data_IF_477090117007
#
_entry.id   IF_477090117007
#
_cell.length_a   1.000
_cell.length_b   1.000
_cell.length_c   1.000
_cell.angle_alpha   90.00
_cell.angle_beta   90.00
_cell.angle_gamma   90.00
#
_symmetry.space_group_name_H-M   'P 1'
#
loop_
_entity.id
_entity.type
_entity.pdbx_description
1 polymer ?
#
# COMPACT_ATOMS: atom_id res chain seq x y z
N UNK A 1 -16.72 -8.29 3.46
CA UNK A 1 -16.05 -7.06 2.58
C UNK A 1 -14.51 -7.08 3.69
N UNK A 2 -13.47 -6.65 3.38
CA UNK A 2 -12.66 -6.58 4.17
C UNK A 2 -11.24 -5.41 3.74
N UNK A 3 -11.06 -4.69 4.21
CA UNK A 3 -10.55 -3.77 3.82
C UNK A 3 -8.48 -3.24 4.16
N UNK A 4 -7.89 -2.61 3.83
CA UNK A 4 -6.80 -2.23 4.45
C UNK A 4 -6.88 -2.07 5.94
N UNK A 5 -7.59 -1.29 6.51
CA UNK A 5 -7.61 -0.60 7.86
C UNK A 5 -7.92 -2.20 8.85
N UNK A 6 -8.82 -3.46 8.35
CA UNK A 6 -9.29 -3.95 9.01
C UNK A 6 -7.74 -5.21 9.62
N UNK A 7 -6.72 -5.56 8.96
CA UNK A 7 -5.25 -5.61 9.10
C UNK A 7 -4.32 -4.41 9.14
N UNK A 8 -4.53 -3.76 9.11
CA UNK A 8 -3.43 -2.73 8.93
C UNK A 8 -3.79 -1.50 10.32
N UNK A 9 -3.58 -1.98 11.68
CA UNK A 9 -3.96 -1.10 12.95
C UNK A 9 -3.18 -2.05 14.15
N UNK A 10 -3.20 -1.43 15.23
CA UNK A 10 -2.45 -1.20 16.47
C UNK A 10 -2.47 -2.64 17.03
N UNK A 11 -3.65 -3.59 16.95
CA UNK A 11 -3.99 -4.54 17.74
C UNK A 11 -4.29 -5.50 16.44
N UNK A 12 -3.82 -5.60 15.24
CA UNK A 12 -4.68 -6.60 14.15
C UNK A 12 -2.98 -7.42 13.44
N UNK A 13 -3.23 -8.41 12.81
CA UNK A 13 -2.42 -9.12 11.79
C UNK A 13 -0.84 -8.82 11.52
N UNK A 14 -1.34 -7.04 10.87
CA UNK A 14 -0.22 -6.76 10.20
C UNK A 14 0.34 -5.22 10.79
N UNK A 15 0.25 -5.42 12.65
CA UNK A 15 0.40 -4.46 13.55
C UNK A 15 2.23 -4.41 13.33
N UNK A 16 2.54 -5.02 13.06
CA UNK A 16 4.13 -4.94 12.99
C UNK A 16 4.67 -4.41 11.57
N UNK A 17 3.81 -3.65 10.97
CA UNK A 17 4.23 -2.87 9.86
C UNK A 17 3.99 -1.25 10.25
N UNK A 18 5.05 -0.34 9.88
CA UNK A 18 4.04 1.24 10.45
C UNK A 18 2.65 1.44 9.21
N UNK A 19 2.02 1.09 8.32
CA UNK A 19 0.89 1.59 8.04
C UNK A 19 -0.48 1.24 8.55
N UNK A 20 -1.27 2.84 8.34
CA UNK A 20 -2.62 2.79 9.34
C UNK A 20 -3.71 3.40 8.24
N UNK A 21 -4.59 2.55 7.86
CA UNK A 21 -5.48 2.54 6.55
C UNK A 21 -6.86 3.25 6.99
N UNK A 22 -6.83 3.45 8.66
CA UNK A 22 -8.31 3.83 8.96
C UNK A 22 -8.40 5.57 8.24
N UNK A 23 -9.72 5.85 8.17
CA UNK A 23 -9.83 6.73 7.67
C UNK A 23 -9.75 8.45 8.32
N UNK A 24 -9.27 7.91 9.82
CA UNK A 24 -9.18 9.04 10.75
C UNK A 24 -7.74 8.94 11.06
N UNK A 25 -7.16 8.58 10.59
CA UNK A 25 -5.38 8.21 10.87
C UNK A 25 -4.72 8.45 9.32
N UNK A 26 -5.54 8.56 8.22
CA UNK A 26 -5.01 9.21 7.12
C UNK A 26 -4.85 10.51 6.70
N UNK A 27 -4.48 11.21 7.46
CA UNK A 27 -4.08 12.27 7.40
C UNK A 27 -1.90 12.53 7.51
N UNK A 28 -1.34 11.71 8.17
CA UNK A 28 -0.40 11.35 8.31
C UNK A 28 -0.02 10.23 6.87
N UNK A 29 0.68 11.06 6.05
CA UNK A 29 1.01 9.98 4.87
C UNK A 29 2.42 9.48 5.16
N UNK A 30 2.60 9.23 6.19
CA UNK A 30 3.53 8.07 6.71
C UNK A 30 2.62 6.45 6.53
N UNK A 31 1.63 6.74 7.46
CA UNK A 31 0.35 5.68 7.76
C UNK A 31 -0.21 5.44 6.49
N UNK A 32 -0.15 6.46 5.20
CA UNK A 32 -0.72 5.55 4.24
C UNK A 32 0.74 5.03 3.38
N UNK A 33 1.90 5.10 3.85
CA UNK A 33 2.75 4.42 3.30
C UNK A 33 4.06 5.39 2.38
N UNK A 34 3.47 6.49 2.35
CA UNK A 34 4.14 7.55 1.08
C UNK A 34 5.87 7.51 2.20
N UNK A 35 6.56 7.71 1.04
CA UNK A 35 8.15 7.52 1.50
C UNK A 35 8.44 6.69 2.72
N UNK A 36 7.81 5.72 2.87
CA UNK A 36 8.55 4.89 4.53
C UNK A 36 9.05 3.70 3.57
N UNK A 37 9.89 3.58 4.11
CA UNK A 37 11.19 1.85 3.15
C UNK A 37 10.43 1.23 3.70
N UNK A 38 10.40 -0.06 2.24
CA UNK A 38 9.21 -1.43 3.30
C UNK A 38 10.27 -2.43 4.00
N UNK A 39 10.13 -3.26 5.00
CA UNK A 39 11.03 -3.81 5.63
C UNK A 39 11.23 -4.85 5.18
N UNK A 40 10.53 -5.30 3.60
CA UNK A 40 10.41 -6.56 2.90
C UNK A 40 11.40 -5.71 1.44
N UNK A 41 12.78 -6.67 0.83
CA UNK A 41 13.19 -5.93 -0.02
C UNK A 41 12.65 -6.79 -1.29
N UNK A 42 12.31 -5.84 -2.25
CA UNK A 42 11.52 -6.22 -3.59
C UNK A 42 12.76 -5.25 -4.61
N UNK A 43 13.39 -5.87 -5.71
CA UNK A 43 14.39 -5.55 -6.23
C UNK A 43 13.25 -4.27 -7.29
N UNK A 44 13.65 -3.25 -7.15
CA UNK A 44 13.37 -1.50 -7.77
C UNK A 44 12.07 -1.08 -6.55
N UNK A 45 11.74 -1.54 -5.53
CA UNK A 45 10.35 -1.39 -5.06
C UNK A 45 11.08 -0.48 -3.84
N UNK A 46 11.30 0.24 -3.76
CA UNK A 46 12.21 1.33 -2.62
C UNK A 46 11.32 1.87 -1.12
N UNK A 47 10.32 1.94 -2.00
CA UNK A 47 9.28 2.71 -0.93
C UNK A 47 8.11 1.80 -0.87
N UNK A 48 7.08 1.92 -0.13
CA UNK A 48 5.82 1.53 -0.10
C UNK A 48 4.81 2.29 -0.81
N UNK A 49 5.05 3.36 -0.71
CA UNK A 49 4.55 4.53 -1.96
C UNK A 49 5.43 5.30 -1.99
N UNK A 50 6.04 5.36 -3.58
CA UNK A 50 7.00 6.49 -3.68
C UNK A 50 5.95 7.70 -4.55
N UNK A 51 6.32 8.76 -4.27
CA UNK A 51 5.03 9.63 -4.61
C UNK A 51 5.41 9.97 -6.16
N UNK A 52 4.49 9.80 -7.27
CA UNK A 52 4.27 10.09 -9.02
C UNK A 52 5.16 9.14 -9.28
N UNK A 53 5.02 7.52 -8.91
CA UNK A 53 5.61 6.56 -9.59
C UNK A 53 5.07 5.21 -8.92
N UNK A 54 4.29 5.19 -9.34
CA UNK A 54 3.52 3.42 -9.51
C UNK A 54 4.84 2.36 -9.33
N UNK A 55 5.38 2.56 -10.21
CA UNK A 55 6.19 1.36 -11.13
C UNK A 55 7.16 1.21 -10.12
N UNK A 56 7.83 1.81 -8.80
CA UNK A 56 8.22 2.25 -7.54
C UNK A 56 7.80 1.90 -6.42
N UNK A 57 6.55 1.91 -6.55
CA UNK A 57 5.54 1.55 -5.12
C UNK A 57 4.73 0.72 -4.92
N UNK A 58 5.41 -0.10 -4.17
CA UNK A 58 5.50 -1.92 -3.28
C UNK A 58 3.89 -1.97 -3.20
N UNK A 59 2.81 -0.82 -2.77
CA UNK A 59 1.43 -0.94 -2.63
C UNK A 59 0.67 -1.13 -3.58
N UNK A 60 0.94 -0.15 -5.13
CA UNK A 60 0.52 -0.38 -6.08
C UNK A 60 0.65 -1.86 -6.83
N UNK A 61 2.33 -2.66 -6.68
CA UNK A 61 2.12 -3.59 -6.66
C UNK A 61 1.67 -4.82 -6.13
N UNK A 62 1.13 -4.80 -4.98
CA UNK A 62 0.69 -5.95 -4.49
C UNK A 62 -1.06 -5.66 -4.82
N UNK A 63 -1.44 -4.25 -4.42
CA UNK A 63 -2.70 -4.17 -5.06
C UNK A 63 -2.80 -5.06 -6.47
N UNK A 64 -2.29 -4.54 -7.65
CA UNK A 64 -2.06 -5.30 -8.90
C UNK A 64 -2.08 -6.72 -8.87
N UNK A 65 -1.43 -7.25 -8.27
CA UNK A 65 -0.73 -8.97 -8.42
C UNK A 65 -1.69 -9.74 -7.91
N UNK A 66 -2.09 -11.30 -8.29
CA UNK A 66 -2.80 -12.11 -7.84
C UNK A 66 -1.81 -13.39 -7.27
N UNK A 67 -0.76 -12.76 -7.38
CA UNK A 67 0.54 -14.17 -6.87
C UNK A 67 0.57 -13.99 -5.36
N UNK A 68 -0.19 -15.22 -4.56
CA UNK A 68 -0.66 -15.75 -3.68
C UNK A 68 0.52 -14.97 -2.62
N UNK A 69 1.92 -15.09 -3.09
CA UNK A 69 2.99 -14.30 -1.71
C UNK A 69 2.99 -12.87 -1.62
N UNK A 70 2.65 -12.39 -2.46
CA UNK A 70 2.91 -10.81 -2.99
C UNK A 70 1.21 -10.02 -2.95
N UNK A 71 0.56 -10.42 -2.96
CA UNK A 71 -0.95 -9.57 -3.08
C UNK A 71 -1.54 -9.42 -1.93
N UNK A 72 -1.82 -8.28 -1.78
CA UNK A 72 -2.67 -7.67 -0.98
C UNK A 72 -4.49 -8.05 -1.23
N UNK A 73 -5.75 -7.97 -0.14
CA UNK A 73 -5.13 -8.56 0.49
C UNK A 73 -4.76 -10.08 0.37
N UNK A 74 -3.92 -10.38 1.39
CA UNK A 74 -3.21 -11.96 1.74
C UNK A 74 -4.07 -12.87 1.50
N UNK A 75 -5.00 -12.89 2.36
CA UNK A 75 -6.20 -14.08 2.22
C UNK A 75 -7.64 -13.77 1.70
N UNK A 76 -8.01 -14.48 1.01
CA UNK A 76 -9.63 -14.60 0.45
C UNK A 76 -9.74 -13.90 -0.46
N UNK A 77 -8.77 -12.89 -1.13
CA UNK A 77 -8.82 -12.38 -2.63
C UNK A 77 -8.05 -13.29 -4.10
N UNK A 78 -8.64 -13.45 -4.94
CA UNK A 78 -8.65 -14.21 -5.50
C UNK A 78 -8.55 -13.37 -7.51
N UNK A 79 -9.63 -12.10 -6.88
CA UNK A 79 -9.21 -11.73 -8.30
C UNK A 79 -8.88 -9.83 -7.86
N UNK A 80 -8.06 -9.04 -9.54
CA UNK A 80 -8.00 -7.74 -8.93
C UNK A 80 -9.34 -6.53 -9.06
N UNK A 81 -9.21 -5.75 -8.15
CA UNK A 81 -10.25 -4.94 -7.98
C UNK A 81 -10.22 -4.05 -8.69
N UNK A 82 -10.20 -3.74 -10.62
CA UNK A 82 -9.67 -2.98 -11.07
C UNK A 82 -9.80 -1.57 -10.54
N UNK A 83 -10.88 -1.20 -10.21
CA UNK A 83 -11.34 0.07 -9.55
C UNK A 83 -10.55 0.77 -8.99
N UNK A 84 -10.39 -0.36 -7.95
CA UNK A 84 -9.74 0.46 -6.84
C UNK A 84 -7.71 0.36 -7.15
N UNK A 85 -7.47 -0.29 -8.22
CA UNK A 85 -6.57 -0.40 -8.59
C UNK A 85 -5.88 1.01 -9.22
N UNK A 86 -7.14 1.57 -9.82
CA UNK A 86 -7.16 2.98 -10.45
C UNK A 86 -7.07 3.97 -9.65
N UNK A 87 -8.03 4.31 -8.74
CA UNK A 87 -7.83 4.95 -7.41
C UNK A 87 -6.84 5.11 -7.08
N UNK A 88 -5.76 3.95 -6.46
CA UNK A 88 -4.74 3.82 -6.27
C UNK A 88 -3.48 4.57 -6.95
N UNK A 89 -3.51 4.07 -8.46
CA UNK A 89 -2.97 4.96 -9.63
C UNK A 89 -2.74 6.47 -9.17
N UNK A 90 -4.36 6.71 -9.33
CA UNK A 90 -4.44 8.38 -9.64
C UNK A 90 -3.71 8.66 -8.36
N UNK A 91 -3.99 8.13 -6.81
CA UNK A 91 -3.54 8.81 -6.24
C UNK A 91 -2.01 9.03 -5.81
N UNK A 92 -1.28 8.06 -6.44
CA UNK A 92 0.00 7.97 -6.20
C UNK A 92 0.87 9.10 -7.06
N UNK A 93 -0.28 9.31 -8.07
CA UNK A 93 0.33 9.85 -9.60
C UNK A 93 0.25 11.79 -9.14
N UNK A 94 -0.88 11.50 -8.43
CA UNK A 94 -1.14 12.75 -7.82
C UNK A 94 -0.30 13.87 -6.75
N UNK A 95 0.99 12.98 -5.81
CA UNK A 95 1.80 13.07 -5.11
C UNK A 95 2.48 13.83 -5.41
N UNK A 96 3.48 15.27 -4.93
CA UNK A 96 4.34 15.90 -5.82
C UNK A 96 5.35 15.75 -4.50
N UNK A 97 5.33 14.98 -2.84
CA UNK A 97 6.13 14.99 -2.04
C UNK A 97 7.47 14.50 -2.77
N UNK A 98 9.09 14.47 -2.43
CA UNK A 98 9.95 14.00 -2.63
C UNK A 98 10.53 13.36 -1.58
N UNK A 99 10.78 12.35 -2.15
CA UNK A 99 11.22 11.16 -0.55
C UNK A 99 13.15 11.85 -0.43
N UNK A 100 13.34 12.10 0.69
CA UNK A 100 14.47 12.00 1.57
C UNK A 100 15.50 10.68 1.49
#
# INVERSE_FOLDING_TARGET
>A
DINCAHCHSDDRHCNYRPMRFAFNESWDEANLGVCVEPQELFDGLNYIVSPNNINRSMLYFRVSTTLAQRRMPLLGRTLVHEEAVALIEDWINSLTTTCD
#
